data_IF_661637928215
#
_entry.id   IF_661637928215
#
_cell.length_a   1.000
_cell.length_b   1.000
_cell.length_c   1.000
_cell.angle_alpha   90.00
_cell.angle_beta   90.00
_cell.angle_gamma   90.00
#
_symmetry.space_group_name_H-M   'P 1'
#
loop_
_entity.id
_entity.type
_entity.pdbx_description
1 polymer ?
#
# COMPACT_ATOMS: atom_id res chain seq x y z
N UNK A 1 29.69 -15.24 12.58
CA UNK A 1 28.75 -14.44 13.35
C UNK A 1 29.04 -12.62 12.83
N UNK A 2 29.81 -12.33 12.81
CA UNK A 2 29.87 -10.82 12.73
C UNK A 2 29.21 -10.27 11.47
N UNK A 3 30.07 -11.29 10.30
CA UNK A 3 29.17 -10.84 8.98
C UNK A 3 27.82 -10.96 9.06
N UNK A 4 26.72 -12.05 9.68
CA UNK A 4 26.03 -12.54 9.96
C UNK A 4 24.49 -10.36 10.28
N UNK A 5 25.23 -10.30 11.50
CA UNK A 5 25.22 -9.12 12.35
C UNK A 5 25.20 -7.65 11.19
N UNK A 6 26.10 -7.72 10.60
CA UNK A 6 26.31 -6.70 9.41
C UNK A 6 25.15 -6.79 8.03
N UNK A 7 25.71 -7.69 7.70
CA UNK A 7 24.83 -8.37 6.59
C UNK A 7 23.05 -7.99 6.47
N UNK A 8 22.78 -8.41 8.03
CA UNK A 8 21.23 -8.63 7.92
C UNK A 8 20.39 -7.41 8.16
N UNK A 9 20.56 -6.32 8.80
CA UNK A 9 20.11 -4.96 8.66
C UNK A 9 20.68 -4.36 7.53
N UNK A 10 21.77 -4.52 7.08
CA UNK A 10 22.03 -3.80 5.48
C UNK A 10 21.25 -4.44 4.13
N UNK A 11 21.20 -5.70 4.25
CA UNK A 11 19.89 -6.52 2.85
C UNK A 11 18.42 -5.81 3.53
N UNK A 12 18.00 -5.47 4.79
CA UNK A 12 16.80 -5.12 4.84
C UNK A 12 16.48 -3.70 4.40
N UNK A 13 17.77 -2.80 4.40
CA UNK A 13 17.75 -1.05 3.74
C UNK A 13 17.36 -1.56 2.61
N UNK A 14 18.12 -2.35 1.69
CA UNK A 14 18.37 -2.38 0.48
C UNK A 14 16.78 -2.79 -0.54
N UNK A 15 16.23 -3.74 0.36
CA UNK A 15 14.90 -4.03 0.35
C UNK A 15 14.08 -2.74 0.01
N UNK A 16 14.21 -2.06 1.69
CA UNK A 16 13.39 -0.76 1.58
C UNK A 16 13.61 0.39 0.63
N UNK A 17 14.66 0.32 0.18
CA UNK A 17 15.42 1.48 -1.05
C UNK A 17 14.85 0.99 -1.90
N UNK A 18 14.69 -0.22 -2.75
CA UNK A 18 14.21 -1.12 -3.61
C UNK A 18 12.93 -0.55 -3.69
N UNK A 19 12.10 -1.04 -2.65
CA UNK A 19 10.20 -0.99 -2.81
C UNK A 19 10.07 0.45 -2.85
N UNK A 20 10.68 1.52 -2.16
CA UNK A 20 10.41 3.07 -2.42
C UNK A 20 10.33 3.00 -4.37
N UNK A 21 11.56 2.82 -4.61
CA UNK A 21 12.37 3.23 -5.88
C UNK A 21 11.10 2.75 -6.78
N UNK A 22 10.27 1.46 -6.64
CA UNK A 22 9.58 0.79 -7.79
C UNK A 22 7.92 1.43 -7.37
N UNK A 23 7.34 2.20 -5.86
CA UNK A 23 6.24 2.76 -5.89
C UNK A 23 6.52 3.62 -6.27
N UNK A 24 7.59 4.99 -6.86
CA UNK A 24 7.80 5.81 -7.39
C UNK A 24 7.57 5.78 -9.41
N UNK A 25 7.16 4.31 -9.64
CA UNK A 25 6.84 4.44 -10.61
C UNK A 25 5.70 3.29 -10.74
N UNK A 26 4.65 3.63 -10.05
CA UNK A 26 3.36 3.19 -9.45
C UNK A 26 3.42 2.01 -9.34
N UNK A 27 4.10 1.22 -8.80
CA UNK A 27 4.05 -0.71 -8.72
C UNK A 27 3.79 -0.12 -7.32
N UNK A 28 3.07 -0.18 -6.67
CA UNK A 28 2.72 -0.27 -5.60
C UNK A 28 2.11 -1.60 -4.94
N UNK A 29 1.79 -1.72 -3.57
CA UNK A 29 1.82 -2.84 -2.76
C UNK A 29 0.58 -3.42 -2.51
N UNK A 30 0.24 -4.84 -2.17
CA UNK A 30 -0.78 -5.67 -2.65
C UNK A 30 -2.10 -5.16 -2.39
N UNK A 31 -2.99 -5.19 -3.10
CA UNK A 31 -4.31 -5.25 -3.13
C UNK A 31 -5.18 -6.37 -3.07
N UNK A 32 -6.16 -6.29 -1.53
CA UNK A 32 -6.60 -7.02 -1.51
C UNK A 32 -8.26 -6.66 -0.87
N UNK A 33 -8.66 -5.71 -1.62
CA UNK A 33 -9.79 -4.93 -1.43
C UNK A 33 -11.14 -5.70 -1.99
N UNK A 34 -12.12 -6.82 -1.07
CA UNK A 34 -12.87 -7.41 -1.42
C UNK A 34 -12.81 -8.63 -1.75
N UNK A 35 -11.91 -8.87 -1.17
CA UNK A 35 -10.73 -9.90 -1.93
C UNK A 35 -11.42 -11.80 -1.19
N UNK A 36 -12.64 -11.46 -0.07
CA UNK A 36 -12.88 -13.01 0.64
C UNK A 36 -14.79 -12.23 0.42
N UNK A 37 -15.44 -13.52 -0.54
CA UNK A 37 -16.73 -13.81 -0.81
C UNK A 37 -17.36 -14.75 0.12
N UNK A 38 -18.75 -14.66 0.20
CA UNK A 38 -18.95 -16.02 0.58
C UNK A 38 -19.85 -16.43 -0.36
N UNK A 39 -20.80 -18.07 -0.28
CA UNK A 39 -21.04 -18.44 -1.52
C UNK A 39 -21.97 -17.79 -2.24
N UNK A 40 -22.34 -16.70 -1.72
CA UNK A 40 -24.20 -15.67 -2.24
C UNK A 40 -23.07 -14.74 -2.55
N UNK A 41 -22.03 -14.60 -2.61
CA UNK A 41 -21.49 -13.45 -3.36
C UNK A 41 -21.36 -12.23 -2.23
N UNK A 42 -21.77 -12.31 -1.51
CA UNK A 42 -21.16 -11.20 -0.12
C UNK A 42 -20.34 -10.78 0.22
N UNK A 43 -19.60 -9.71 0.47
CA UNK A 43 -18.44 -9.57 1.19
C UNK A 43 -18.14 -9.67 2.19
N UNK A 44 -17.28 -10.69 2.10
CA UNK A 44 -16.75 -10.59 4.28
C UNK A 44 -15.78 -9.92 4.20
N UNK A 45 -16.11 -8.62 5.26
CA UNK A 45 -14.77 -7.57 5.09
C UNK A 45 -13.62 -8.46 5.95
N UNK A 46 -12.48 -8.21 5.64
CA UNK A 46 -11.07 -8.92 6.13
C UNK A 46 -10.84 -7.27 6.34
N UNK A 47 -9.14 -7.29 7.16
CA UNK A 47 -8.35 -6.21 7.86
C UNK A 47 -7.85 -5.27 6.59
N UNK A 48 -7.78 -6.20 5.32
CA UNK A 48 -7.35 -5.13 4.43
C UNK A 48 -8.53 -4.29 3.39
N UNK A 49 -9.62 -4.37 3.61
CA UNK A 49 -11.11 -3.87 3.61
C UNK A 49 -10.72 -2.44 4.88
N UNK A 50 -10.37 -2.74 5.88
CA UNK A 50 -10.52 -1.76 7.01
C UNK A 50 -9.20 -0.59 6.67
N UNK A 51 -7.98 -1.52 5.93
CA UNK A 51 -6.84 -0.36 5.85
C UNK A 51 -7.41 0.71 4.53
N UNK A 52 -8.10 -0.33 3.78
CA UNK A 52 -8.42 0.66 2.23
C UNK A 52 -8.95 1.82 2.87
N UNK A 53 -10.47 1.52 3.58
CA UNK A 53 -11.22 2.63 4.23
C UNK A 53 -10.15 3.52 4.82
N UNK A 54 -9.16 3.59 5.68
CA UNK A 54 -8.32 4.56 6.26
C UNK A 54 -7.42 5.43 5.06
N UNK A 55 -6.82 4.41 3.69
CA UNK A 55 -6.38 4.75 2.75
C UNK A 55 -7.20 5.98 2.06
N UNK A 56 -8.59 5.81 1.83
CA UNK A 56 -9.68 6.65 1.24
C UNK A 56 -9.78 7.69 2.51
N UNK A 57 -9.60 7.41 3.26
CA UNK A 57 -9.65 8.88 4.11
C UNK A 57 -8.61 9.85 4.07
N UNK A 58 -7.15 9.41 3.76
CA UNK A 58 -6.09 9.94 3.42
C UNK A 58 -5.95 10.76 2.03
N UNK A 59 -6.40 9.84 0.67
CA UNK A 59 -6.92 10.15 -0.41
C UNK A 59 -8.11 11.53 -0.04
N UNK A 60 -8.94 11.31 0.04
CA UNK A 60 -9.66 12.64 0.10
C UNK A 60 -9.71 13.78 0.52
N UNK A 61 -8.42 13.91 2.01
CA UNK A 61 -8.33 14.52 2.65
C UNK A 61 -7.15 15.48 2.47
N UNK A 62 -5.98 14.77 1.55
CA UNK A 62 -4.92 15.24 0.53
C UNK A 62 -4.54 16.27 -0.23
N UNK A 63 -3.91 17.06 0.12
CA UNK A 63 -3.85 18.17 -1.11
C UNK A 63 -5.12 18.86 -1.42
N UNK A 64 -6.12 18.70 -0.42
CA UNK A 64 -7.81 19.57 -0.21
C UNK A 64 -7.97 21.26 -1.38
N UNK A 65 -7.22 21.60 -1.76
CA UNK A 65 -7.53 22.72 -2.84
C UNK A 65 -6.23 22.44 -4.26
N UNK A 66 -5.61 21.49 -4.33
CA UNK A 66 -4.93 21.45 -5.47
C UNK A 66 -5.64 20.26 -6.53
N UNK A 67 -6.48 19.63 -6.17
CA UNK A 67 -7.32 18.57 -7.13
C UNK A 67 -8.62 19.09 -7.66
N UNK A 68 -8.59 19.64 -9.07
CA UNK A 68 -9.48 20.08 -9.57
C UNK A 68 -10.10 18.82 -10.74
N UNK A 69 -10.00 17.96 -10.62
CA UNK A 69 -10.07 16.82 -11.39
C UNK A 69 -10.66 15.67 -10.49
N UNK A 70 -11.28 14.81 -10.58
CA UNK A 70 -11.80 13.53 -9.79
C UNK A 70 -10.89 12.39 -9.77
N UNK A 71 -9.53 12.29 -10.47
CA UNK A 71 -8.84 11.36 -10.27
C UNK A 71 -7.68 12.04 -10.14
N UNK A 72 -6.67 11.63 -9.38
CA UNK A 72 -5.38 11.46 -9.20
C UNK A 72 -4.80 10.56 -9.64
N UNK A 73 -3.72 11.36 -10.66
CA UNK A 73 -3.08 10.24 -11.54
C UNK A 73 -1.59 10.66 -11.81
N UNK A 74 -0.96 11.97 -11.21
CA UNK A 74 0.23 11.85 -10.73
C UNK A 74 0.49 13.62 -9.89
#
# INVERSE_FOLDING_TARGET
>A
LHFFLAAWPVIGIWFTALGVSTMAFNLNGLNFNQSILDSSGHLILSWADIVNRADLGMEVMHERNAHNFPLDLA
#
